data_IF_391967762301
#
_entry.id   IF_391967762301
#
_cell.length_a   1.000
_cell.length_b   1.000
_cell.length_c   1.000
_cell.angle_alpha   90.00
_cell.angle_beta   90.00
_cell.angle_gamma   90.00
#
_symmetry.space_group_name_H-M   'P 1'
#
loop_
_entity.id
_entity.type
_entity.pdbx_description
1 polymer ?
#
# COMPACT_ATOMS: atom_id res chain seq x y z
N UNK A 1 -21.28 6.76 1.84
CA UNK A 1 -20.72 7.13 -0.10
C UNK A 1 -20.07 8.31 -0.26
N UNK A 2 -18.57 8.07 -0.06
CA UNK A 2 -18.28 9.20 -0.52
C UNK A 2 -17.06 9.59 0.44
N UNK A 3 -16.10 9.05 0.84
CA UNK A 3 -15.53 9.78 1.92
C UNK A 3 -13.93 9.15 1.81
N UNK A 4 -13.16 9.23 2.22
CA UNK A 4 -11.40 8.77 1.75
C UNK A 4 -11.04 8.48 3.23
N UNK A 5 -10.30 7.80 3.35
CA UNK A 5 -9.28 7.10 4.27
C UNK A 5 -7.85 7.07 3.99
N UNK A 6 -6.99 6.64 4.80
CA UNK A 6 -5.42 6.98 4.72
C UNK A 6 -5.03 5.49 5.48
N UNK A 7 -4.62 4.17 4.59
CA UNK A 7 -4.23 3.12 5.34
C UNK A 7 -2.61 2.83 5.26
N UNK A 8 -2.62 3.49 6.61
CA UNK A 8 -1.06 3.43 7.42
C UNK A 8 0.12 2.09 6.85
N UNK A 9 0.98 2.41 6.29
CA UNK A 9 2.02 1.23 6.22
C UNK A 9 3.21 2.09 5.81
N UNK A 10 4.35 1.67 6.77
CA UNK A 10 5.35 1.88 7.15
C UNK A 10 6.45 1.64 5.96
N UNK A 11 6.53 2.15 5.10
CA UNK A 11 7.63 1.48 3.75
C UNK A 11 9.58 2.09 4.11
N UNK A 12 9.60 2.52 5.53
CA UNK A 12 11.02 2.90 5.58
C UNK A 12 11.86 2.30 5.60
N UNK A 13 13.20 1.31 5.01
CA UNK A 13 14.24 1.16 5.30
C UNK A 13 14.76 1.00 6.76
N UNK A 14 14.91 -0.14 7.34
CA UNK A 14 15.61 -0.18 8.23
C UNK A 14 17.44 0.36 8.55
N UNK A 15 17.79 0.67 7.50
CA UNK A 15 18.85 1.19 7.03
C UNK A 15 19.46 1.94 6.06
N UNK A 16 19.90 3.00 6.14
CA UNK A 16 20.64 3.96 5.24
C UNK A 16 21.31 3.15 3.68
N UNK A 17 21.39 1.62 3.66
CA UNK A 17 22.18 0.96 2.80
C UNK A 17 20.88 0.19 1.91
N UNK A 18 19.66 0.28 2.77
CA UNK A 18 18.90 -0.22 2.07
C UNK A 18 17.51 0.27 1.21
N UNK A 19 16.62 -0.37 0.55
CA UNK A 19 15.95 0.27 -0.53
C UNK A 19 14.17 -0.26 -0.38
N UNK A 20 13.42 0.02 -0.18
CA UNK A 20 12.39 -0.63 -0.92
C UNK A 20 12.33 -1.11 -2.16
N UNK A 21 11.56 -2.77 -2.24
CA UNK A 21 11.99 -3.03 -3.68
C UNK A 21 10.65 -3.07 -3.84
N UNK A 22 9.48 -4.02 -3.30
CA UNK A 22 7.97 -3.87 -3.36
C UNK A 22 7.12 -3.11 -2.58
N UNK A 23 6.29 -2.49 -2.98
CA UNK A 23 5.04 -2.62 -1.66
C UNK A 23 3.74 -3.33 -2.67
N UNK A 24 3.22 -4.38 -1.79
CA UNK A 24 2.23 -5.09 -1.40
C UNK A 24 1.06 -4.66 -0.73
N UNK A 25 -0.22 -4.14 -1.15
CA UNK A 25 -1.38 -4.49 -0.24
C UNK A 25 -2.14 -5.29 -1.19
N UNK A 26 -2.84 -6.35 0.50
CA UNK A 26 -3.78 -7.03 -0.13
C UNK A 26 -5.24 -6.45 0.96
N UNK A 27 -6.52 -7.15 0.21
CA UNK A 27 -7.35 -7.38 0.90
C UNK A 27 -8.04 -8.62 1.23
N UNK A 28 -8.69 -8.87 2.68
CA UNK A 28 -9.05 -9.78 3.69
C UNK A 28 -7.98 -11.14 2.81
N UNK A 29 -9.01 -12.40 2.77
CA UNK A 29 -7.42 -13.06 2.51
C UNK A 29 -6.99 -13.70 0.99
N UNK A 30 -7.41 -12.26 -0.01
CA UNK A 30 -7.17 -12.33 -0.97
C UNK A 30 -5.00 -12.53 -1.48
N UNK A 31 -5.02 -13.50 -1.99
CA UNK A 31 -3.43 -14.20 -2.40
C UNK A 31 -3.00 -13.01 -3.45
N UNK A 32 -4.15 -12.49 -4.36
CA UNK A 32 -3.24 -11.06 -5.57
C UNK A 32 -3.92 -9.71 -4.46
N UNK A 33 -2.63 -8.69 -5.13
CA UNK A 33 -2.64 -7.76 -4.34
C UNK A 33 -3.47 -6.74 -5.09
N UNK A 34 -4.17 -6.18 -4.16
CA UNK A 34 -5.27 -5.28 -4.87
C UNK A 34 -4.62 -3.47 -5.08
N UNK A 35 -2.84 -3.87 -4.83
CA UNK A 35 -2.46 -2.55 -4.90
C UNK A 35 -1.08 -2.92 -5.06
N UNK A 36 -0.39 -2.46 -5.73
CA UNK A 36 1.20 -2.89 -5.95
C UNK A 36 1.88 -1.75 -6.36
N UNK A 37 3.42 -1.49 -6.08
CA UNK A 37 4.43 -0.43 -5.70
C UNK A 37 5.41 -1.41 -6.45
N UNK A 38 6.52 -0.90 -7.57
CA UNK A 38 7.48 -1.82 -8.01
C UNK A 38 8.86 -0.97 -8.41
N UNK A 39 9.36 -0.70 -6.92
CA UNK A 39 10.81 0.18 -7.58
C UNK A 39 12.06 -0.51 -7.88
N UNK A 40 12.05 -2.15 -7.99
CA UNK A 40 13.31 -2.64 -8.51
C UNK A 40 13.92 -2.12 -9.44
N UNK A 41 13.33 -1.69 -10.89
CA UNK A 41 14.11 -1.17 -12.12
C UNK A 41 14.04 0.21 -12.06
N UNK A 42 13.80 1.13 -11.37
CA UNK A 42 13.85 2.50 -11.30
C UNK A 42 14.26 3.40 -10.00
N UNK A 43 13.93 2.83 -9.10
CA UNK A 43 14.32 3.35 -8.00
C UNK A 43 12.45 3.78 -7.10
N UNK A 44 12.30 4.60 -5.69
CA UNK A 44 10.93 4.49 -5.42
C UNK A 44 10.33 5.20 -6.12
N UNK A 45 11.05 6.80 -6.66
CA UNK A 45 10.36 7.91 -6.83
C UNK A 45 9.95 7.66 -8.22
N UNK A 46 10.36 6.72 -8.80
CA UNK A 46 9.94 6.29 -10.37
C UNK A 46 9.47 4.82 -10.39
N UNK A 47 8.67 4.38 -9.22
CA UNK A 47 8.37 3.25 -9.18
C UNK A 47 7.13 3.08 -10.06
N UNK A 48 6.75 1.53 -10.84
CA UNK A 48 5.56 1.58 -11.03
C UNK A 48 4.56 1.18 -10.47
N UNK A 49 3.69 1.67 -10.39
CA UNK A 49 2.09 1.91 -9.65
C UNK A 49 1.59 1.10 -10.25
N UNK A 50 0.66 -0.08 -9.89
CA UNK A 50 -0.36 -0.64 -10.03
C UNK A 50 -1.38 -0.68 -9.16
N UNK A 51 -2.61 -0.39 -9.25
CA UNK A 51 -3.43 -0.84 -8.59
C UNK A 51 -4.37 -1.58 -9.53
N UNK A 52 -5.15 -2.48 -8.71
CA UNK A 52 -6.44 -3.16 -9.10
C UNK A 52 -7.54 -2.76 -9.96
N UNK A 53 -8.24 -3.15 -10.54
CA UNK A 53 -9.90 -2.90 -11.23
C UNK A 53 -10.37 -1.79 -10.25
N UNK A 54 -10.87 -2.67 -9.28
CA UNK A 54 -11.84 -2.59 -8.31
C UNK A 54 -11.86 -1.07 -7.01
N UNK A 55 -10.13 -0.76 -7.11
CA UNK A 55 -9.59 0.79 -6.65
C UNK A 55 -8.62 1.43 -7.86
N UNK A 56 -9.03 1.39 -8.80
CA UNK A 56 -8.71 1.65 -10.18
C UNK A 56 -8.93 3.17 -10.06
N UNK A 57 -8.09 4.42 -9.97
CA UNK A 57 -8.13 6.06 -10.38
C UNK A 57 -9.19 6.15 -8.88
N UNK A 58 -8.56 5.39 -7.70
CA UNK A 58 -9.25 5.73 -6.45
C UNK A 58 -8.48 5.38 -5.41
N UNK A 59 -7.56 5.04 -5.71
CA UNK A 59 -6.45 4.53 -4.90
C UNK A 59 -4.78 5.25 -5.51
N UNK A 60 -4.45 5.70 -4.09
CA UNK A 60 -2.91 6.41 -4.32
C UNK A 60 -2.25 6.13 -3.25
N UNK A 61 -0.85 5.79 -3.64
CA UNK A 61 0.41 5.97 -2.35
C UNK A 61 0.94 6.91 -2.51
N UNK A 62 0.39 7.94 -0.92
CA UNK A 62 1.23 8.64 -0.36
C UNK A 62 2.39 8.57 0.43
N UNK A 63 3.42 8.94 -0.01
CA UNK A 63 5.09 8.81 0.06
C UNK A 63 5.37 10.17 1.02
N UNK A 64 4.81 11.01 1.07
CA UNK A 64 4.85 12.12 1.73
C UNK A 64 4.66 12.22 2.83
N UNK A 65 4.50 11.31 3.11
CA UNK A 65 3.28 11.37 4.73
C UNK A 65 4.27 10.31 5.66
N UNK A 66 4.86 10.48 6.72
CA UNK A 66 5.05 9.62 7.67
C UNK A 66 4.03 9.02 8.97
N UNK A 67 3.97 7.81 9.07
CA UNK A 67 4.46 6.70 8.10
C UNK A 67 3.97 7.19 6.81
N UNK A 68 3.95 5.99 5.53
CA UNK A 68 3.54 6.36 4.09
C UNK A 68 1.73 5.71 4.13
N UNK A 69 1.17 6.28 3.73
CA UNK A 69 -0.66 5.78 3.50
C UNK A 69 -0.86 5.28 2.00
N UNK A 70 -1.88 4.73 1.77
CA UNK A 70 -2.50 3.76 0.64
C UNK A 70 -3.51 4.71 1.11
N UNK A 71 -3.84 6.05 0.46
CA UNK A 71 -5.18 7.33 0.09
C UNK A 71 -5.91 6.20 -0.38
N UNK A 72 -7.19 5.86 0.02
CA UNK A 72 -8.47 5.09 -0.78
C UNK A 72 -9.78 6.42 -0.87
N UNK A 73 -10.09 7.28 -1.82
CA UNK A 73 -11.10 8.18 -2.19
C UNK A 73 -12.21 7.15 -2.42
N UNK A 74 -13.63 8.16 -2.26
CA UNK A 74 -14.72 7.67 -2.76
C UNK A 74 -15.15 6.30 -2.07
N UNK A 75 -15.00 6.08 -0.93
CA UNK A 75 -15.50 5.21 -0.47
C UNK A 75 -16.69 4.20 -0.29
N UNK A 76 -16.81 3.17 -0.84
CA UNK A 76 -18.09 1.96 -1.01
C UNK A 76 -18.15 1.12 0.18
N UNK A 77 -19.18 0.45 0.40
CA UNK A 77 -19.27 -0.76 1.28
C UNK A 77 -18.25 -2.03 1.37
N UNK A 78 -18.56 -2.00 0.14
CA UNK A 78 -17.24 -3.27 0.01
C UNK A 78 -16.14 -3.12 -0.22
N UNK A 79 -15.54 -1.61 0.35
CA UNK A 79 -14.15 -1.42 0.28
C UNK A 79 -13.90 -1.44 2.21
N UNK A 80 -15.22 -1.93 2.92
CA UNK A 80 -14.62 -2.76 4.26
C UNK A 80 -13.76 -4.04 4.44
N UNK A 81 -13.12 -4.32 4.90
CA UNK A 81 -12.31 -5.49 5.38
C UNK A 81 -10.88 -5.16 6.07
N UNK A 82 -9.97 -6.51 5.81
CA UNK A 82 -8.71 -6.08 5.87
C UNK A 82 -7.44 -5.75 5.45
N UNK A 83 -7.37 -4.87 5.54
CA UNK A 83 -6.01 -4.59 4.60
C UNK A 83 -4.64 -5.04 5.34
N UNK A 84 -3.46 -6.02 4.45
CA UNK A 84 -2.29 -6.41 4.98
C UNK A 84 -1.53 -5.30 3.84
N UNK A 85 -0.67 -4.79 3.97
CA UNK A 85 0.19 -4.13 3.87
C UNK A 85 1.97 -4.94 3.77
N UNK A 86 2.18 -4.92 3.11
CA UNK A 86 3.79 -6.27 2.78
C UNK A 86 4.46 -5.41 2.25
N UNK A 87 6.15 -5.27 2.78
CA UNK A 87 7.07 -4.25 2.13
C UNK A 87 8.16 -5.13 2.10
N UNK A 88 8.91 -5.25 0.82
CA UNK A 88 9.85 -5.95 0.60
C UNK A 88 11.00 -5.13 0.41
N UNK A 89 12.00 -5.34 1.02
CA UNK A 89 13.46 -4.22 1.25
C UNK A 89 14.30 -5.36 0.03
N UNK A 90 15.50 -4.54 -0.71
CA UNK A 90 16.26 -5.02 -1.40
C UNK A 90 17.61 -5.87 -0.11
N UNK A 91 17.63 -5.32 0.92
CA UNK A 91 18.65 -6.52 1.84
C UNK A 91 17.80 -7.34 3.23
N UNK A 92 16.78 -6.04 4.00
CA UNK A 92 15.91 -6.76 5.09
C UNK A 92 15.00 -7.76 4.60
N UNK A 93 14.58 -8.26 5.99
CA UNK A 93 13.09 -8.81 5.46
C UNK A 93 12.03 -8.11 5.39
N UNK A 94 11.13 -8.78 4.80
CA UNK A 94 9.71 -8.07 4.63
C UNK A 94 9.43 -7.62 6.02
N UNK A 95 8.39 -6.37 5.73
CA UNK A 95 7.65 -6.06 6.95
C UNK A 95 6.40 -6.11 6.35
N UNK A 96 5.31 -6.74 7.49
CA UNK A 96 3.80 -6.62 7.33
C UNK A 96 3.14 -5.76 8.29
N UNK A 97 2.13 -4.91 7.52
CA UNK A 97 1.01 -4.12 8.32
C UNK A 97 0.32 -4.41 8.06
N UNK A 98 -1.26 -4.41 9.77
CA UNK A 98 -2.41 -4.83 9.48
C UNK A 98 -3.17 -3.61 9.47
N UNK A 99 -4.61 -3.58 8.51
CA UNK A 99 -4.75 -2.11 8.92
C UNK A 99 -6.75 -2.70 8.98
N UNK A 100 -7.77 -2.59 9.70
CA UNK A 100 -8.81 -2.98 9.70
C UNK A 100 -9.59 -1.50 9.16
N UNK A 101 -10.40 -1.72 8.25
CA UNK A 101 -11.50 -0.51 7.42
C UNK A 101 -12.74 -1.20 7.59
N UNK A 102 -13.60 0.22 8.87
CA UNK A 102 -14.37 -0.21 9.17
C UNK A 102 -15.56 1.31 8.72
N UNK A 103 -16.69 1.41 7.61
CA UNK A 103 -17.59 2.43 7.52
C UNK A 103 -18.66 2.21 7.55
N UNK A 104 -18.53 3.88 9.16
CA UNK A 104 -19.62 3.79 9.76
C UNK A 104 -20.62 4.72 8.98
#
# INVERSE_FOLDING_TARGET
EGGKVDLQCDITPPSSEDDVALVLWYKDESTTPLYSLDSRRRGLYQAKHAPGQEIMGRAFLDMSTHPTVLKLEKLKAEDEGEYRCRVDFKIARSRNSLVILEII
#
